data_IF_347213929598
#
_entry.id   IF_347213929598
#
_cell.length_a   1.000
_cell.length_b   1.000
_cell.length_c   1.000
_cell.angle_alpha   90.00
_cell.angle_beta   90.00
_cell.angle_gamma   90.00
#
_symmetry.space_group_name_H-M   'P 1'
#
loop_
_entity.id
_entity.type
_entity.pdbx_description
1 polymer ?
#
# COMPACT_ATOMS: atom_id res chain seq x y z
N UNK A 1 2.96 -14.44 -29.62
CA UNK A 1 3.16 -14.42 -27.69
C UNK A 1 4.03 -13.21 -27.63
N UNK A 2 3.20 -11.94 -26.96
CA UNK A 2 3.82 -10.79 -26.28
C UNK A 2 4.03 -11.29 -24.87
N UNK A 3 5.03 -10.98 -24.67
CA UNK A 3 5.32 -11.19 -22.63
C UNK A 3 5.00 -9.66 -22.53
N UNK A 4 3.89 -9.28 -21.80
CA UNK A 4 3.05 -8.64 -20.82
C UNK A 4 4.00 -8.28 -19.34
N UNK A 5 4.85 -7.52 -19.21
CA UNK A 5 5.07 -7.70 -17.65
C UNK A 5 3.64 -6.65 -16.72
N UNK A 6 3.82 -7.74 -15.81
CA UNK A 6 2.95 -6.30 -14.76
C UNK A 6 3.53 -4.92 -14.44
N UNK A 7 2.52 -3.91 -15.13
CA UNK A 7 2.74 -2.79 -14.56
C UNK A 7 3.04 -2.85 -13.15
N UNK A 8 4.16 -1.99 -12.82
CA UNK A 8 4.38 -1.69 -11.00
C UNK A 8 4.08 -0.68 -10.81
N UNK A 9 3.70 -0.26 -9.35
CA UNK A 9 3.87 1.11 -8.79
C UNK A 9 4.40 1.32 -7.30
N UNK A 10 4.71 2.06 -6.59
CA UNK A 10 5.27 2.40 -5.67
C UNK A 10 4.26 3.15 -5.07
N UNK A 11 4.42 3.27 -3.68
CA UNK A 11 3.58 4.62 -3.44
C UNK A 11 4.83 4.66 -1.91
N UNK A 12 4.53 5.64 -1.32
CA UNK A 12 5.52 5.96 -0.12
C UNK A 12 4.21 7.12 0.47
N UNK A 13 4.61 6.63 1.86
CA UNK A 13 3.49 7.29 2.59
C UNK A 13 4.09 7.32 3.81
N UNK A 14 4.56 9.03 3.88
CA UNK A 14 4.88 9.50 5.40
C UNK A 14 3.38 9.66 6.59
N UNK A 15 3.82 8.82 7.43
CA UNK A 15 2.66 8.98 8.51
C UNK A 15 2.74 9.64 9.37
N UNK A 16 1.86 11.26 8.57
CA UNK A 16 1.75 12.88 9.36
C UNK A 16 0.73 12.72 10.53
N UNK A 17 -0.73 12.11 10.50
CA UNK A 17 -2.05 11.89 11.02
C UNK A 17 -1.72 10.80 11.51
N UNK A 18 -1.90 9.91 12.19
CA UNK A 18 -1.94 8.58 12.80
C UNK A 18 -2.90 7.65 12.21
N UNK A 19 -3.67 7.91 11.04
CA UNK A 19 -4.90 7.64 10.39
C UNK A 19 -5.10 7.70 8.82
N UNK A 20 -5.07 9.18 9.04
CA UNK A 20 -5.74 9.59 7.69
C UNK A 20 -4.25 9.08 6.37
N UNK A 21 -3.83 9.53 6.62
CA UNK A 21 -2.41 9.25 5.19
C UNK A 21 -2.15 7.96 4.91
N UNK A 22 -2.02 6.84 5.78
CA UNK A 22 -1.86 5.86 5.58
C UNK A 22 -2.82 4.86 5.25
N UNK A 23 -4.41 4.91 5.89
CA UNK A 23 -5.72 4.86 4.97
C UNK A 23 -5.90 4.89 3.80
N UNK A 24 -5.73 6.49 3.32
CA UNK A 24 -5.84 6.71 1.90
C UNK A 24 -4.84 5.46 1.36
N UNK A 25 -3.67 5.88 1.58
CA UNK A 25 -2.14 5.15 0.86
C UNK A 25 -2.71 3.63 1.09
N UNK A 26 -2.84 2.89 1.57
CA UNK A 26 -4.05 2.09 1.81
C UNK A 26 -4.71 1.39 0.36
N UNK A 27 -6.10 2.01 1.04
CA UNK A 27 -7.01 2.30 -0.03
C UNK A 27 -6.70 2.37 -1.64
N UNK A 28 -5.87 2.97 -1.71
CA UNK A 28 -5.03 3.28 -3.00
C UNK A 28 -4.58 2.04 -3.78
N UNK A 29 -3.35 1.42 -3.11
CA UNK A 29 -2.44 0.24 -2.94
C UNK A 29 -3.94 -1.32 -3.66
N UNK A 30 -4.90 -1.35 -2.49
CA UNK A 30 -5.35 -2.22 -2.59
C UNK A 30 -6.12 -1.66 -4.27
N UNK A 31 -6.86 -0.84 -4.61
CA UNK A 31 -7.69 -0.46 -5.39
C UNK A 31 -6.56 -1.03 -6.99
N UNK A 32 -5.85 -0.32 -7.22
CA UNK A 32 -4.57 -0.22 -7.76
C UNK A 32 -4.17 -1.89 -8.11
N UNK A 33 -3.99 -3.03 -7.06
CA UNK A 33 -4.08 -4.32 -7.24
C UNK A 33 -5.25 -4.86 -7.57
N UNK A 34 -6.57 -4.73 -7.37
CA UNK A 34 -7.33 -5.32 -7.18
C UNK A 34 -7.99 -5.11 -8.95
N UNK A 35 -8.57 -4.05 -9.03
CA UNK A 35 -8.94 -3.09 -10.26
C UNK A 35 -8.00 -3.03 -11.52
N UNK A 36 -6.77 -2.87 -11.75
CA UNK A 36 -6.40 -2.16 -12.46
C UNK A 36 -4.74 -3.70 -12.59
N UNK A 37 -4.43 -4.55 -11.94
CA UNK A 37 -4.10 -5.80 -11.67
C UNK A 37 -2.46 -4.80 -11.52
N UNK A 38 -2.25 -4.26 -10.93
CA UNK A 38 -1.14 -3.59 -11.44
C UNK A 38 0.11 -4.20 -9.91
N UNK A 39 1.18 -4.31 -9.79
CA UNK A 39 2.23 -4.65 -8.47
C UNK A 39 2.53 -3.63 -8.07
N UNK A 40 1.93 -3.59 -6.49
CA UNK A 40 2.02 -2.41 -6.37
C UNK A 40 2.68 -2.79 -4.98
N UNK A 41 3.85 -2.07 -4.55
CA UNK A 41 4.65 -1.68 -3.22
C UNK A 41 3.69 -0.46 -2.33
N UNK A 42 3.99 -0.50 -0.96
CA UNK A 42 3.07 0.05 -0.33
C UNK A 42 4.68 0.44 0.75
N UNK A 43 5.49 1.82 0.53
CA UNK A 43 6.65 1.86 1.70
C UNK A 43 5.62 3.01 2.79
N UNK A 44 5.83 2.50 4.33
CA UNK A 44 5.54 2.99 5.19
C UNK A 44 6.72 3.32 6.33
N UNK A 45 6.54 4.48 6.65
CA UNK A 45 7.26 4.77 7.74
C UNK A 45 7.00 4.65 9.29
N UNK A 46 5.65 4.76 9.87
CA UNK A 46 5.50 4.12 10.64
C UNK A 46 4.51 2.80 10.70
N UNK A 47 5.12 1.72 10.82
CA UNK A 47 4.38 0.30 10.43
C UNK A 47 3.27 0.30 11.84
N UNK A 48 3.72 0.92 12.73
CA UNK A 48 2.69 0.51 14.48
C UNK A 48 1.46 1.31 14.53
N UNK A 49 1.62 2.66 13.23
CA UNK A 49 -0.07 2.95 12.89
C UNK A 49 -0.86 2.20 11.79
N UNK A 50 0.08 1.88 10.70
CA UNK A 50 -0.76 1.08 9.76
C UNK A 50 -1.54 -0.15 10.44
N UNK A 51 -0.79 -0.66 11.31
CA UNK A 51 -1.00 -1.97 11.75
C UNK A 51 -2.45 -2.52 13.04
N UNK A 52 -3.08 -1.01 13.09
CA UNK A 52 -4.37 -0.85 13.73
C UNK A 52 -5.51 -0.52 12.72
N UNK A 53 -5.02 -0.40 10.99
CA UNK A 53 -5.98 -0.61 10.39
C UNK A 53 -5.99 -1.89 9.66
N UNK A 54 -4.90 -2.69 9.52
CA UNK A 54 -4.75 -3.94 9.41
C UNK A 54 -4.28 -4.87 9.51
N UNK A 55 -5.01 -5.75 10.15
CA UNK A 55 -4.06 -6.64 11.63
C UNK A 55 -3.04 -7.73 10.96
N UNK A 56 -2.82 -7.69 10.00
CA UNK A 56 -2.02 -9.07 8.89
C UNK A 56 -0.83 -8.41 9.15
N UNK A 57 -0.46 -6.99 9.59
CA UNK A 57 0.65 -6.04 9.28
C UNK A 57 1.73 -6.42 10.89
N UNK A 58 2.72 -7.64 10.01
CA UNK A 58 3.75 -7.66 11.40
C UNK A 58 4.32 -5.93 11.70
N UNK A 59 4.64 -5.90 12.85
CA UNK A 59 5.61 -4.91 13.52
C UNK A 59 6.33 -5.86 13.84
N UNK A 60 7.84 -5.96 13.11
CA UNK A 60 8.73 -6.31 13.65
C UNK A 60 9.14 -5.47 15.15
#
# INVERSE_FOLDING_TARGET
MTISFPKSIDIFCTVIDNFGDIGVCWRLAKQCHHEYGLQVRLWVDDLASFAKLESTIEVN
#
